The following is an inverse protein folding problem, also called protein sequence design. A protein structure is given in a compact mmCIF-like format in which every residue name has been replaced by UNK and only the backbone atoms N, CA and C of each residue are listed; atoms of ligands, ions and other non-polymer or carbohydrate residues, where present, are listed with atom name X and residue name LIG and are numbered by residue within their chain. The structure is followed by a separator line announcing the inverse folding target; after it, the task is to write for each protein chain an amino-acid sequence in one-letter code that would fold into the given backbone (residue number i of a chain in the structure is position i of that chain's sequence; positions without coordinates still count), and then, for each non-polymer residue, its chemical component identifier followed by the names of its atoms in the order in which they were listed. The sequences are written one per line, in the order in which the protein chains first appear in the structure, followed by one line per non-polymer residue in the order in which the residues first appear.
data_IF_618529964313
#
_entry.id   IF_618529964313
#
_cell.length_a   1.000
_cell.length_b   1.000
_cell.length_c   1.000
_cell.angle_alpha   90.00
_cell.angle_beta   90.00
_cell.angle_gamma   90.00
#
_symmetry.space_group_name_H-M   'P 1'
#
loop_
_entity.id
_entity.type
_entity.pdbx_description
1 polymer ?
#
# COMPACT_ATOMS: atom_id res chain seq x y z
N UNK A 1 6.39 0.42 6.47
CA UNK A 1 6.86 -0.08 4.76
C UNK A 1 8.95 -0.31 5.77
N UNK A 2 8.61 -1.70 5.86
CA UNK A 2 10.04 -2.38 6.44
C UNK A 2 11.47 -1.99 5.68
N UNK A 3 11.91 -1.09 6.56
CA UNK A 3 13.44 -0.39 5.91
C UNK A 3 14.40 -1.65 5.09
N UNK A 4 14.16 -2.39 4.71
CA UNK A 4 15.12 -3.28 3.69
C UNK A 4 15.89 -2.51 2.63
N UNK A 5 16.25 -1.18 2.66
CA UNK A 5 17.17 -0.06 1.98
C UNK A 5 18.56 -0.36 2.75
N UNK A 6 18.26 -0.73 4.56
CA UNK A 6 19.19 -0.10 5.29
C UNK A 6 19.91 -1.21 5.52
N UNK A 7 18.93 -2.54 5.10
CA UNK A 7 19.77 -3.65 5.52
C UNK A 7 21.01 -4.24 4.32
N UNK A 8 20.22 -4.08 2.80
CA UNK A 8 21.16 -3.42 2.01
C UNK A 8 22.06 -2.98 1.66
N UNK A 9 22.60 -1.68 2.44
CA UNK A 9 23.66 -1.00 2.56
C UNK A 9 24.77 -1.54 3.26
N UNK A 10 24.41 -2.84 4.49
CA UNK A 10 25.62 -3.62 5.25
C UNK A 10 26.42 -4.48 4.07
N UNK A 11 25.09 -5.20 3.09
CA UNK A 11 26.04 -5.68 1.90
C UNK A 11 26.48 -5.43 0.54
N UNK A 12 26.68 -4.32 0.57
CA UNK A 12 27.49 -3.42 -0.28
C UNK A 12 28.67 -3.90 -0.97
N UNK A 13 29.20 -4.16 0.06
CA UNK A 13 31.08 -4.72 -0.14
C UNK A 13 31.00 -6.17 -1.00
N UNK A 14 29.74 -7.14 -0.24
CA UNK A 14 29.89 -8.55 -0.34
C UNK A 14 28.91 -8.71 -1.69
N UNK A 15 29.24 -9.05 -3.18
CA UNK A 15 28.63 -9.41 -3.81
C UNK A 15 27.75 -10.48 -3.87
N UNK A 16 28.68 -11.55 -3.32
CA UNK A 16 27.63 -13.10 -3.12
C UNK A 16 26.55 -12.82 -2.04
N UNK A 17 26.89 -12.10 -0.88
CA UNK A 17 25.90 -11.95 0.26
C UNK A 17 24.58 -11.32 -0.51
N UNK A 18 25.13 -10.15 -1.07
CA UNK A 18 24.47 -8.92 -1.93
C UNK A 18 23.37 -9.87 -2.52
N UNK A 19 23.71 -10.66 -3.89
CA UNK A 19 22.72 -11.53 -4.61
C UNK A 19 21.94 -12.62 -3.84
N UNK A 20 22.29 -13.14 -2.67
CA UNK A 20 21.65 -13.66 -1.62
C UNK A 20 20.40 -13.07 -0.78
N UNK A 21 21.06 -12.15 -0.31
CA UNK A 21 20.08 -11.14 0.53
C UNK A 21 18.97 -10.56 -0.81
N UNK A 22 19.18 -10.06 -2.04
CA UNK A 22 18.31 -9.17 -2.91
C UNK A 22 16.67 -10.76 -3.93
N UNK A 23 17.56 -12.35 -3.67
CA UNK A 23 16.07 -13.42 -4.46
C UNK A 23 15.54 -13.32 -3.08
N UNK A 24 16.09 -13.11 -1.63
CA UNK A 24 14.91 -13.87 -0.83
C UNK A 24 14.73 -12.50 0.06
N UNK A 25 15.47 -11.78 0.19
CA UNK A 25 14.35 -10.55 1.26
C UNK A 25 14.17 -9.39 0.82
N UNK A 26 14.22 -9.21 -0.59
CA UNK A 26 13.82 -8.16 -0.92
C UNK A 26 12.00 -8.37 -1.20
N UNK A 27 11.82 -7.13 -0.98
CA UNK A 27 9.52 -7.28 -1.35
C UNK A 27 9.73 -6.96 -2.64
N UNK A 28 9.03 -8.21 -3.73
CA UNK A 28 8.60 -8.42 -4.96
C UNK A 28 7.65 -7.47 -5.12
N UNK A 29 7.83 -6.83 -6.56
CA UNK A 29 7.09 -5.61 -6.52
C UNK A 29 5.75 -6.21 -7.08
N UNK A 30 4.02 -5.71 -6.70
CA UNK A 30 3.08 -6.76 -7.41
C UNK A 30 1.88 -6.08 -8.15
N UNK A 31 1.81 -6.42 -9.53
CA UNK A 31 1.00 -5.58 -9.93
C UNK A 31 -0.62 -5.40 -9.29
N UNK A 32 -1.10 -6.47 -8.82
CA UNK A 32 -2.64 -6.60 -8.43
C UNK A 32 -2.42 -7.01 -6.78
N UNK A 33 -3.33 -6.99 -6.15
CA UNK A 33 -3.67 -7.16 -4.45
C UNK A 33 -3.63 -5.89 -4.09
N UNK A 34 -4.67 -6.28 -2.61
CA UNK A 34 -4.75 -5.34 -1.64
C UNK A 34 -3.71 -4.27 -1.37
N UNK A 35 -2.12 -4.92 -1.12
CA UNK A 35 -1.25 -3.61 -0.41
C UNK A 35 -1.05 -2.75 -2.02
N UNK A 36 -1.59 -2.90 -3.12
CA UNK A 36 -1.36 -2.06 -4.03
C UNK A 36 -2.10 -0.83 -4.32
N UNK A 37 -3.43 -0.81 -3.72
CA UNK A 37 -4.49 0.01 -3.48
C UNK A 37 -4.09 1.05 -2.23
N UNK A 38 -4.20 2.40 -2.21
CA UNK A 38 -3.74 3.43 -1.13
C UNK A 38 -4.79 4.21 -0.67
N UNK A 39 -5.68 4.48 0.29
CA UNK A 39 -6.63 5.56 0.28
C UNK A 39 -5.94 6.79 -0.25
N UNK A 40 -6.84 7.92 -0.66
CA UNK A 40 -6.44 8.86 -1.66
C UNK A 40 -5.78 10.06 -0.23
N UNK A 41 -6.93 9.73 0.83
CA UNK A 41 -7.40 10.64 2.11
C UNK A 41 -6.24 10.32 3.28
N UNK A 42 -6.49 9.25 3.99
CA UNK A 42 -5.40 8.54 4.69
C UNK A 42 -3.79 7.91 4.59
N UNK A 43 -3.94 7.58 3.06
CA UNK A 43 -2.19 7.13 2.62
C UNK A 43 -2.01 5.45 2.76
N UNK A 44 -3.55 4.92 3.85
CA UNK A 44 -3.40 3.60 4.31
C UNK A 44 -3.46 2.68 3.21
N UNK A 45 -2.81 1.55 3.26
CA UNK A 45 -2.48 0.66 2.28
C UNK A 45 -3.53 -0.58 2.58
N UNK A 46 -3.77 -1.31 1.61
CA UNK A 46 -5.17 -2.64 1.96
C UNK A 46 -6.26 -2.55 2.51
N UNK A 47 -6.87 -3.21 3.93
CA UNK A 47 -8.39 -3.27 4.41
C UNK A 47 -9.18 -2.27 4.27
N UNK A 48 -10.16 -2.67 4.00
CA UNK A 48 -11.20 -1.73 3.58
C UNK A 48 -11.25 -0.69 2.84
N UNK A 49 -10.50 -0.93 1.76
CA UNK A 49 -10.66 0.05 0.64
C UNK A 49 -11.99 -0.26 -0.50
N UNK A 50 -12.43 1.00 -0.45
CA UNK A 50 -13.78 1.36 -1.08
C UNK A 50 -13.19 1.25 -2.93
N UNK A 51 -12.90 0.49 -4.03
CA UNK A 51 -12.47 0.51 -4.87
C UNK A 51 -13.80 0.67 -5.73
N UNK A 52 -14.62 0.47 -5.90
CA UNK A 52 -15.65 0.77 -7.01
C UNK A 52 -15.96 2.44 -7.05
N UNK A 53 -16.11 2.74 -8.48
CA UNK A 53 -16.46 3.84 -9.17
C UNK A 53 -15.51 4.64 -8.66
N UNK A 54 -13.96 4.02 -8.57
CA UNK A 54 -12.86 4.78 -8.64
C UNK A 54 -12.40 5.67 -7.57
N UNK A 55 -13.17 5.38 -6.65
CA UNK A 55 -13.37 6.36 -5.55
C UNK A 55 -11.66 6.24 -4.34
N UNK A 56 -11.47 4.85 -4.89
CA UNK A 56 -10.02 5.30 -3.44
C UNK A 56 -9.94 5.53 -2.17
N UNK A 57 -11.08 5.37 -1.38
CA UNK A 57 -11.15 5.76 -0.26
C UNK A 57 -10.81 4.57 0.62
N UNK A 58 -10.48 4.32 2.15
CA UNK A 58 -10.62 3.75 3.01
C UNK A 58 -12.58 3.83 4.12
N UNK A 59 -12.55 2.82 4.02
CA UNK A 59 -13.86 3.03 4.71
C UNK A 59 -14.48 3.89 5.77
N UNK A 60 -13.47 4.08 6.77
CA UNK A 60 -13.27 5.28 8.03
C UNK A 60 -13.27 6.95 6.84
N UNK A 61 -12.51 7.07 6.23
CA UNK A 61 -12.32 8.23 5.58
C UNK A 61 -13.56 8.36 3.97
N UNK A 62 -14.46 7.49 3.81
CA UNK A 62 -15.17 7.55 3.21
C UNK A 62 -16.38 7.84 3.67
N UNK A 63 -16.59 7.75 5.23
CA UNK A 63 -18.17 8.31 6.18
C UNK A 63 -17.73 10.06 6.02
N UNK A 64 -16.98 10.52 6.24
CA UNK A 64 -16.52 12.00 6.09
C UNK A 64 -16.63 12.18 4.61
N UNK A 65 -16.21 11.98 3.61
CA UNK A 65 -16.21 12.36 2.36
C UNK A 65 -17.49 11.91 1.65
N UNK A 66 -18.75 11.37 2.37
CA UNK A 66 -20.00 11.04 1.46
C UNK A 66 -20.81 11.83 1.30
N UNK A 67 -21.02 12.60 2.47
CA UNK A 67 -21.86 13.76 2.84
C UNK A 67 -21.38 14.77 1.12
N UNK A 68 -20.07 14.84 1.01
CA UNK A 68 -19.88 16.31 0.32
C UNK A 68 -19.65 15.60 -1.13
N UNK A 69 -19.78 14.09 -1.59
CA UNK A 69 -19.65 13.52 -2.72
C UNK A 69 -20.89 13.95 -2.95
N UNK A 70 -22.62 14.17 -2.24
CA UNK A 70 -23.42 13.58 -2.16
C UNK A 70 -24.57 12.22 -2.12
N UNK A 71 -23.66 11.33 -1.23
CA UNK A 71 -24.23 10.08 -0.84
C UNK A 71 -25.25 10.54 -0.12
N UNK A 72 -26.51 10.12 0.26
CA UNK A 72 -27.43 10.41 1.31
C UNK A 72 -28.11 8.73 1.30
N UNK A 73 -28.60 9.01 2.70
CA UNK A 73 -28.73 7.78 3.46
C UNK A 73 -30.60 7.78 3.05
N UNK A 74 -30.99 6.98 2.52
CA UNK A 74 -32.47 6.75 2.08
C UNK A 74 -33.35 5.56 2.60
N UNK A 75 -32.30 5.35 3.60
CA UNK A 75 -33.02 3.91 4.74
C UNK A 75 -31.90 3.71 6.03
#
# INVERSE_FOLDING_TARGET
MGEYKKSMKIFQKKPAKLARFKKHNMPKTRKFGLGNSVCRNCGKKGMGMIRKYDLYYCRHCFREVAKSVGFKKYS
#
